data_IF_889349013771
#
_entry.id   IF_889349013771
#
_cell.length_a   1.000
_cell.length_b   1.000
_cell.length_c   1.000
_cell.angle_alpha   90.00
_cell.angle_beta   90.00
_cell.angle_gamma   90.00
#
_symmetry.space_group_name_H-M   'P 1'
#
loop_
_entity.id
_entity.type
_entity.pdbx_description
1 polymer ?
#
# COMPACT_ATOMS: atom_id res chain seq x y z
N UNK A 1 7.29 11.09 -18.77
CA UNK A 1 8.07 10.89 -17.21
C UNK A 1 9.31 10.52 -17.59
N UNK A 2 10.20 10.64 -18.34
CA UNK A 2 11.62 10.55 -18.60
C UNK A 2 12.36 9.56 -18.22
N UNK A 3 11.86 8.38 -17.78
CA UNK A 3 12.40 7.07 -16.65
C UNK A 3 12.94 6.07 -18.24
N UNK A 4 13.93 5.71 -17.27
CA UNK A 4 14.63 4.51 -18.19
C UNK A 4 14.47 3.26 -17.40
N UNK A 5 14.23 2.33 -17.34
CA UNK A 5 14.30 0.91 -17.02
C UNK A 5 15.17 0.04 -17.59
N UNK A 6 16.33 -0.77 -16.43
CA UNK A 6 16.97 -1.87 -17.10
C UNK A 6 16.41 -3.12 -17.06
N UNK A 7 14.93 -3.60 -17.32
CA UNK A 7 14.31 -4.63 -17.30
C UNK A 7 12.89 -4.59 -18.19
N UNK A 8 12.10 -5.25 -19.05
CA UNK A 8 10.93 -4.59 -19.64
C UNK A 8 10.11 -4.86 -18.46
N UNK A 9 10.20 -5.86 -17.98
CA UNK A 9 9.33 -6.09 -16.88
C UNK A 9 8.72 -5.22 -16.00
N UNK A 10 9.90 -3.76 -15.38
CA UNK A 10 9.90 -2.93 -15.06
C UNK A 10 9.10 -1.69 -15.55
N UNK A 11 9.35 -1.66 -16.67
CA UNK A 11 8.59 -0.89 -17.52
C UNK A 11 7.27 -1.15 -17.81
N UNK A 12 7.11 -2.16 -17.95
CA UNK A 12 5.51 -2.98 -18.01
C UNK A 12 4.86 -2.32 -16.93
N UNK A 13 5.40 -2.40 -15.59
CA UNK A 13 5.07 -2.68 -14.58
C UNK A 13 5.15 -0.70 -14.20
N UNK A 14 5.43 0.21 -14.66
CA UNK A 14 5.70 1.47 -14.69
C UNK A 14 4.86 1.98 -15.85
N UNK A 15 4.11 1.38 -16.65
CA UNK A 15 3.07 2.20 -17.51
C UNK A 15 1.72 1.86 -17.16
N UNK A 16 1.56 1.20 -16.07
CA UNK A 16 0.36 1.06 -14.93
C UNK A 16 -0.17 2.76 -14.47
N UNK A 17 0.91 3.09 -13.98
CA UNK A 17 1.42 4.54 -13.47
C UNK A 17 0.45 5.54 -14.27
N UNK A 18 1.13 5.77 -15.91
CA UNK A 18 0.27 6.15 -16.54
C UNK A 18 -1.21 5.71 -17.11
N UNK A 19 -2.00 4.40 -16.83
CA UNK A 19 -2.87 4.25 -17.40
C UNK A 19 -4.23 4.41 -16.27
N UNK A 20 -3.48 4.76 -14.95
CA UNK A 20 -3.97 4.78 -13.21
C UNK A 20 -4.45 3.22 -12.91
N UNK A 21 -4.37 2.20 -13.76
CA UNK A 21 -4.51 1.29 -13.37
C UNK A 21 -4.01 0.46 -12.28
N UNK A 22 -4.48 0.94 -11.11
CA UNK A 22 -4.35 0.43 -9.45
C UNK A 22 -4.67 -1.27 -9.43
N UNK A 23 -3.86 -1.99 -10.05
CA UNK A 23 -4.36 -3.67 -9.75
C UNK A 23 -4.51 -4.56 -8.81
N UNK A 24 -3.93 -3.51 -7.79
CA UNK A 24 -3.63 -4.21 -6.53
C UNK A 24 -4.67 -3.71 -5.52
N UNK A 25 -5.44 -4.40 -5.19
CA UNK A 25 -6.39 -3.63 -3.98
C UNK A 25 -6.05 -4.62 -2.32
N UNK A 26 -6.14 -3.76 -1.25
CA UNK A 26 -6.24 -4.54 -0.10
C UNK A 26 -7.22 -4.68 0.09
N UNK A 27 -7.79 -6.50 0.44
CA UNK A 27 -8.91 -6.09 1.37
C UNK A 27 -9.46 -6.10 2.69
N UNK A 28 -8.50 -5.62 3.39
CA UNK A 28 -8.66 -5.17 4.40
C UNK A 28 -9.13 -3.58 4.48
N UNK A 29 -8.86 -3.14 3.63
CA UNK A 29 -9.09 -1.20 3.60
C UNK A 29 -9.86 -1.01 2.48
N UNK A 30 -9.71 -1.42 1.28
CA UNK A 30 -9.80 -1.31 -0.22
C UNK A 30 -9.12 -0.11 -1.15
N UNK A 31 -8.26 0.10 -0.25
CA UNK A 31 -6.67 1.13 -0.96
C UNK A 31 -6.32 -0.20 -1.82
N UNK A 32 -5.89 0.45 -2.99
CA UNK A 32 -5.48 0.01 -4.40
C UNK A 32 -4.10 0.39 -4.41
N UNK A 33 -3.48 -0.18 -5.19
CA UNK A 33 -1.88 0.11 -5.32
C UNK A 33 -1.86 -0.01 -7.08
N UNK A 34 -0.79 -0.05 -7.55
CA UNK A 34 0.07 -0.24 -8.93
C UNK A 34 1.27 -1.16 -8.80
N UNK A 35 1.73 -1.41 -7.82
CA UNK A 35 2.78 -1.97 -7.70
C UNK A 35 2.86 -3.29 -6.10
N UNK A 36 2.67 -4.68 -6.70
CA UNK A 36 2.87 -5.62 -5.96
C UNK A 36 3.64 -5.62 -4.50
N UNK A 37 5.17 -5.08 -4.52
CA UNK A 37 6.09 -4.47 -3.40
C UNK A 37 5.33 -3.65 -2.04
N UNK A 38 4.51 -2.78 -3.08
CA UNK A 38 3.33 -1.53 -2.18
C UNK A 38 2.62 -1.82 -1.31
N UNK A 39 1.53 -2.81 -2.24
CA UNK A 39 0.34 -3.75 -1.38
C UNK A 39 1.17 -4.38 -0.18
N UNK A 40 2.03 -5.36 -0.47
CA UNK A 40 2.87 -5.86 0.48
C UNK A 40 3.06 -5.43 1.79
N UNK A 41 3.97 -3.98 1.53
CA UNK A 41 4.26 -3.09 2.33
C UNK A 41 3.20 -2.30 3.31
N UNK A 42 1.80 -2.46 2.51
CA UNK A 42 1.11 -1.70 3.16
C UNK A 42 0.54 -2.64 4.22
N UNK A 43 0.11 -4.00 3.74
CA UNK A 43 -0.11 -5.17 4.51
C UNK A 43 0.41 -4.73 5.99
N UNK A 44 1.21 -4.90 6.12
CA UNK A 44 1.96 -5.14 7.05
C UNK A 44 1.61 -3.77 8.09
N UNK A 45 0.90 -3.22 7.48
CA UNK A 45 0.74 -1.69 8.44
C UNK A 45 -0.62 -2.11 8.97
N UNK A 46 -1.27 -2.74 8.74
CA UNK A 46 -2.59 -3.00 9.09
C UNK A 46 -1.92 -4.10 10.74
N UNK A 47 -0.91 -4.73 10.47
CA UNK A 47 -0.65 -6.10 11.43
C UNK A 47 -0.27 -4.60 12.73
N UNK A 48 1.02 -3.77 12.19
CA UNK A 48 1.31 -3.01 12.93
C UNK A 48 0.10 -2.31 13.86
N UNK A 49 -1.11 -2.13 13.21
CA UNK A 49 -2.16 -1.14 14.02
C UNK A 49 -2.76 -2.15 14.47
N UNK A 50 -2.66 -3.59 14.11
CA UNK A 50 -3.57 -4.91 14.89
C UNK A 50 -3.21 -4.18 16.79
N UNK A 51 -1.98 -4.46 16.84
CA UNK A 51 -1.04 -3.99 18.31
C UNK A 51 -1.49 -2.55 18.90
N UNK A 52 -1.53 -1.39 18.25
CA UNK A 52 -1.70 -0.14 18.65
C UNK A 52 -2.84 -0.29 19.67
N UNK A 53 -3.16 -0.97 20.76
CA UNK A 53 -3.56 -0.70 21.91
C UNK A 53 -2.81 -0.26 22.91
N UNK A 54 -3.76 1.27 23.18
CA UNK A 54 -2.98 1.34 24.53
C UNK A 54 -2.97 0.62 25.80
N UNK A 55 -2.25 0.35 26.28
CA UNK A 55 -2.22 -0.72 27.24
C UNK A 55 -2.97 -0.03 29.02
N UNK A 56 -3.18 1.38 28.98
CA UNK A 56 -3.93 1.78 29.99
C UNK A 56 -4.97 2.04 29.72
N UNK A 57 -5.72 2.20 29.13
CA UNK A 57 -7.25 2.48 28.40
C UNK A 57 -7.71 1.59 27.32
N UNK A 58 -7.24 0.76 26.65
CA UNK A 58 -7.15 -0.50 25.96
C UNK A 58 -7.81 -0.01 24.34
N UNK A 59 -7.85 1.24 24.34
CA UNK A 59 -8.39 2.01 22.80
C UNK A 59 -7.70 1.70 21.78
N UNK A 60 -8.35 1.35 20.99
CA UNK A 60 -7.46 0.94 19.45
C UNK A 60 -7.31 2.47 18.46
N UNK A 61 -6.06 2.92 18.56
CA UNK A 61 -6.03 3.84 17.60
C UNK A 61 -5.90 3.81 16.03
N UNK A 62 -7.70 3.89 15.65
CA UNK A 62 -7.33 3.55 14.31
C UNK A 62 -7.15 5.37 13.67
N UNK A 63 -7.06 5.79 13.80
CA UNK A 63 -6.42 7.43 13.50
C UNK A 63 -5.46 6.67 11.74
N UNK A 64 -6.74 7.14 10.84
CA UNK A 64 -6.30 7.09 9.47
C UNK A 64 -6.17 8.66 9.04
N UNK A 65 -6.04 9.70 9.75
CA UNK A 65 -5.28 11.18 9.02
C UNK A 65 -4.48 11.39 8.80
N UNK A 66 -3.47 10.44 9.28
CA UNK A 66 -1.48 10.33 8.83
C UNK A 66 -1.55 9.45 7.61
N UNK A 67 -2.09 9.30 7.10
CA UNK A 67 -2.28 8.27 5.97
C UNK A 67 -2.47 8.72 4.75
#
# INVERSE_FOLDING_TARGET
CGKTFRYRSNLLEHRRVHLGEKVYRCELCGKSFFYLSSILRHQRSHDARRDLRCSACLKLFKDPKYF
#
